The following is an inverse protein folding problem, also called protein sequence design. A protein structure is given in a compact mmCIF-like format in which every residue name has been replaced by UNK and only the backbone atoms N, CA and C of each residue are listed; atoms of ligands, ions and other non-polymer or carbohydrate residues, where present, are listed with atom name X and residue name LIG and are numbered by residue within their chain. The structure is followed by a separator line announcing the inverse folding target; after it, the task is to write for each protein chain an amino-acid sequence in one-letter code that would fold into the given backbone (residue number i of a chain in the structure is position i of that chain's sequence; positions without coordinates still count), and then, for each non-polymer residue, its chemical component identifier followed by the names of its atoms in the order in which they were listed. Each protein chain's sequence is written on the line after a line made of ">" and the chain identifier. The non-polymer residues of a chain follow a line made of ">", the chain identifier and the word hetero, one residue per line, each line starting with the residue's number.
data_IF_307078235207
#
_entry.id   IF_307078235207
#
_cell.length_a   1.000
_cell.length_b   1.000
_cell.length_c   1.000
_cell.angle_alpha   90.00
_cell.angle_beta   90.00
_cell.angle_gamma   90.00
#
_symmetry.space_group_name_H-M   'P 1'
#
loop_
_entity.id
_entity.type
_entity.pdbx_description
1 polymer ?
#
# COMPACT_ATOMS: atom_id res chain seq x y z
N UNK A 1 23.33 7.55 -15.35
CA UNK A 1 23.06 7.65 -17.36
C UNK A 1 22.39 8.96 -17.72
N UNK A 2 21.04 9.42 -16.92
CA UNK A 2 20.53 10.23 -16.94
C UNK A 2 21.35 11.63 -16.78
N UNK A 3 21.94 12.13 -16.00
CA UNK A 3 22.88 13.13 -16.09
C UNK A 3 24.32 13.37 -16.94
N UNK A 4 24.48 12.09 -17.81
CA UNK A 4 25.13 12.14 -18.69
C UNK A 4 24.33 12.69 -19.63
N UNK A 5 23.05 13.21 -19.38
CA UNK A 5 22.03 13.22 -20.70
C UNK A 5 21.22 14.82 -20.39
N UNK A 6 22.01 15.34 -19.44
CA UNK A 6 21.99 16.55 -18.60
C UNK A 6 20.46 16.89 -18.16
N UNK A 7 19.95 15.42 -17.68
CA UNK A 7 18.53 15.51 -17.09
C UNK A 7 18.56 15.78 -16.05
N UNK A 8 18.23 16.79 -15.22
CA UNK A 8 18.31 17.07 -13.69
C UNK A 8 17.77 15.97 -12.65
N UNK A 9 17.75 16.46 -11.53
CA UNK A 9 17.32 15.64 -10.44
C UNK A 9 15.65 15.73 -10.25
N UNK A 10 14.77 14.75 -10.63
CA UNK A 10 13.59 14.90 -10.19
C UNK A 10 12.96 14.48 -8.76
N UNK A 11 12.10 15.76 -8.45
CA UNK A 11 11.77 15.79 -7.21
C UNK A 11 10.59 14.97 -7.03
N UNK A 12 9.67 13.66 -8.21
CA UNK A 12 9.17 12.80 -7.58
C UNK A 12 10.18 11.32 -7.04
N UNK A 13 9.63 10.95 -5.62
CA UNK A 13 10.60 9.95 -4.80
C UNK A 13 10.56 8.41 -5.79
N UNK A 14 9.95 8.18 -6.83
CA UNK A 14 9.97 6.80 -7.27
C UNK A 14 10.80 6.97 -8.76
N UNK A 15 11.35 8.36 -8.93
CA UNK A 15 12.21 8.82 -10.04
C UNK A 15 13.81 8.17 -9.89
N UNK A 16 13.87 7.48 -11.17
CA UNK A 16 15.69 6.88 -10.94
C UNK A 16 16.28 7.92 -11.27
N UNK A 17 15.74 9.13 -11.35
CA UNK A 17 16.73 10.71 -11.21
C UNK A 17 15.87 11.22 -10.14
N UNK A 18 15.49 10.61 -8.88
CA UNK A 18 15.26 11.40 -7.64
C UNK A 18 16.48 11.62 -7.07
N UNK A 19 16.72 12.32 -6.24
CA UNK A 19 18.23 13.15 -5.78
C UNK A 19 19.26 11.87 -4.52
N UNK A 20 18.03 11.39 -3.91
CA UNK A 20 18.64 10.25 -3.31
C UNK A 20 18.31 8.78 -3.72
N UNK A 21 19.28 7.98 -3.17
CA UNK A 21 19.05 6.68 -4.27
C UNK A 21 18.35 5.57 -3.30
N UNK A 22 17.11 5.47 -3.86
CA UNK A 22 16.14 4.54 -3.40
C UNK A 22 16.55 3.02 -3.68
N UNK A 23 16.90 2.31 -2.24
CA UNK A 23 17.42 0.76 -2.52
C UNK A 23 16.59 0.11 -3.18
N UNK A 24 15.17 0.56 -3.65
CA UNK A 24 14.38 -0.68 -4.41
C UNK A 24 14.11 -0.09 -5.59
N UNK A 25 14.87 0.82 -6.54
CA UNK A 25 14.28 1.47 -8.18
C UNK A 25 14.04 -0.11 -8.58
N UNK A 26 15.42 -0.51 -8.58
CA UNK A 26 15.70 -1.88 -9.81
C UNK A 26 15.26 -3.01 -10.21
N UNK A 27 14.30 -3.49 -9.55
CA UNK A 27 13.35 -4.76 -10.10
C UNK A 27 11.82 -4.36 -10.83
N UNK A 28 11.79 -4.40 -12.49
CA UNK A 28 10.92 -3.76 -13.04
C UNK A 28 10.52 -2.35 -13.47
N UNK A 29 11.54 -1.48 -13.01
CA UNK A 29 11.36 -0.03 -13.38
C UNK A 29 11.22 0.25 -14.65
N UNK A 30 9.90 0.82 -14.57
CA UNK A 30 9.18 1.76 -16.02
C UNK A 30 9.57 3.07 -15.81
N UNK A 31 10.05 4.61 -16.55
CA UNK A 31 9.99 5.58 -16.41
C UNK A 31 8.56 6.11 -16.09
N UNK A 32 8.35 6.96 -15.18
CA UNK A 32 7.28 7.33 -15.42
C UNK A 32 6.88 8.61 -16.28
N UNK A 33 5.92 9.10 -17.00
CA UNK A 33 5.61 9.71 -17.59
C UNK A 33 6.35 11.37 -17.62
N UNK A 34 6.12 11.88 -16.52
CA UNK A 34 7.07 13.01 -16.37
C UNK A 34 8.66 12.55 -16.46
N UNK A 35 9.09 11.54 -16.00
CA UNK A 35 10.74 11.94 -16.75
C UNK A 35 10.63 11.28 -17.85
N UNK A 36 9.72 10.89 -18.89
CA UNK A 36 9.62 10.68 -20.38
C UNK A 36 9.70 12.06 -20.85
N UNK A 37 9.03 13.20 -20.00
CA UNK A 37 8.58 14.25 -21.09
C UNK A 37 9.56 14.95 -20.69
N UNK A 38 10.20 15.08 -19.37
CA UNK A 38 11.55 15.70 -18.96
C UNK A 38 12.58 15.70 -20.21
N UNK A 39 12.98 14.21 -20.22
CA UNK A 39 13.45 13.63 -21.57
C UNK A 39 13.53 14.06 -22.40
N UNK A 40 12.17 14.08 -23.02
CA UNK A 40 11.41 14.51 -24.53
C UNK A 40 11.92 15.91 -24.68
N UNK A 41 11.71 16.78 -23.23
CA UNK A 41 11.89 18.52 -23.54
C UNK A 41 13.71 18.80 -23.78
N UNK A 42 14.33 17.32 -23.44
CA UNK A 42 16.06 17.66 -23.51
C UNK A 42 16.25 17.35 -25.02
N UNK A 43 15.61 16.37 -25.27
CA UNK A 43 16.18 15.32 -26.69
C UNK A 43 14.72 15.83 -27.56
N UNK A 44 14.54 16.63 -28.94
CA UNK A 44 13.66 16.67 -29.31
C UNK A 44 12.60 15.69 -29.81
N UNK A 45 12.11 14.93 -29.96
CA UNK A 45 11.11 13.49 -30.30
C UNK A 45 12.07 12.94 -31.45
N UNK A 46 12.67 11.65 -30.78
CA UNK A 46 12.71 11.01 -32.18
C UNK A 46 11.68 10.43 -32.63
N UNK A 47 11.03 11.14 -33.40
CA UNK A 47 10.23 10.67 -34.39
C UNK A 47 10.57 9.36 -35.07
N UNK A 48 9.94 7.98 -34.15
CA UNK A 48 10.36 7.19 -34.74
C UNK A 48 9.89 7.11 -36.18
N UNK A 49 10.18 7.21 -37.31
CA UNK A 49 9.82 7.24 -38.65
C UNK A 49 9.75 5.83 -39.07
N UNK A 50 8.50 5.21 -38.38
CA UNK A 50 7.88 3.63 -38.74
C UNK A 50 7.58 3.79 -40.30
N UNK A 51 7.91 3.47 -40.73
CA UNK A 51 7.66 4.42 -42.86
C UNK A 51 6.34 3.58 -43.10
N UNK A 52 5.44 3.02 -42.31
CA UNK A 52 3.87 2.39 -41.98
C UNK A 52 3.02 3.23 -41.26
N UNK A 53 2.91 3.70 -40.36
CA UNK A 53 2.16 4.19 -39.70
C UNK A 53 1.61 5.04 -39.25
N UNK A 54 0.64 5.91 -40.66
CA UNK A 54 -0.34 6.61 -40.07
C UNK A 54 -1.27 6.32 -39.33
N UNK A 55 -1.24 7.02 -37.98
CA UNK A 55 -2.56 7.17 -37.62
C UNK A 55 -2.38 7.45 -36.10
N UNK A 56 -2.99 8.34 -35.48
CA UNK A 56 -3.08 9.25 -34.05
C UNK A 56 -2.53 9.59 -32.75
N UNK A 57 -2.46 10.65 -32.90
CA UNK A 57 -2.59 11.27 -31.75
C UNK A 57 -3.49 10.68 -30.59
N UNK A 58 -3.02 10.66 -29.71
CA UNK A 58 -3.80 10.65 -28.28
C UNK A 58 -3.21 11.15 -27.18
N UNK A 59 -3.76 12.06 -26.57
CA UNK A 59 -4.07 13.00 -25.76
C UNK A 59 -3.42 12.51 -24.77
N UNK A 60 -1.94 12.79 -23.77
CA UNK A 60 -1.71 12.33 -22.48
C UNK A 60 -2.18 13.61 -21.53
N UNK A 61 -2.63 12.63 -20.66
CA UNK A 61 -3.38 13.08 -19.86
C UNK A 61 -2.56 13.10 -18.66
N UNK A 62 -2.02 14.50 -18.17
CA UNK A 62 -0.86 15.12 -17.63
C UNK A 62 -1.24 14.54 -16.09
N UNK A 63 -0.65 13.88 -15.41
CA UNK A 63 -0.46 13.69 -14.14
C UNK A 63 0.50 14.26 -13.37
N UNK A 64 -0.13 15.92 -12.57
CA UNK A 64 0.49 16.54 -11.78
C UNK A 64 1.41 16.16 -10.61
N UNK A 65 2.84 16.77 -10.49
CA UNK A 65 3.45 15.80 -9.47
C UNK A 65 2.55 16.51 -8.09
N UNK A 66 2.45 15.62 -7.05
CA UNK A 66 2.14 15.50 -5.98
C UNK A 66 2.40 16.86 -4.87
N UNK A 67 1.68 18.14 -5.38
CA UNK A 67 1.84 19.64 -4.70
C UNK A 67 1.09 19.26 -3.03
N UNK A 68 1.35 20.35 -2.17
CA UNK A 68 0.38 20.05 -0.73
C UNK A 68 -0.74 19.81 -1.05
N UNK A 69 -1.67 20.48 -2.03
CA UNK A 69 -3.07 19.97 -2.60
C UNK A 69 -3.27 18.57 -2.82
N UNK A 70 -2.48 17.88 -3.17
CA UNK A 70 -2.09 16.22 -4.00
C UNK A 70 -2.50 15.81 -2.58
N UNK A 71 -2.11 16.04 -1.38
CA UNK A 71 -2.41 15.08 -0.39
C UNK A 71 -4.07 15.01 -0.02
N UNK A 72 -4.69 16.05 -0.14
CA UNK A 72 -5.90 15.83 0.26
C UNK A 72 -6.85 15.31 -1.25
N UNK A 73 -6.34 15.34 -2.50
CA UNK A 73 -7.02 14.69 -3.57
C UNK A 73 -6.54 13.24 -3.91
N UNK A 74 -5.61 12.67 -3.15
CA UNK A 74 -5.11 11.21 -3.21
C UNK A 74 -6.73 10.16 -2.29
N UNK A 75 -6.54 9.40 -3.29
CA UNK A 75 -7.25 8.02 -3.22
C UNK A 75 -6.58 7.34 -2.54
N UNK A 76 -6.36 7.00 -1.32
CA UNK A 76 -5.68 6.02 -0.18
C UNK A 76 -6.47 4.72 -0.23
N UNK A 77 -5.32 4.04 -0.51
CA UNK A 77 -6.22 2.37 -0.18
C UNK A 77 -6.63 1.71 1.13
N UNK A 78 -5.60 2.26 2.08
CA UNK A 78 -5.85 2.21 3.51
C UNK A 78 -5.24 2.67 4.23
N UNK A 79 -5.32 3.25 5.53
CA UNK A 79 -4.61 4.07 6.65
C UNK A 79 -4.14 2.97 7.96
N UNK A 80 -3.04 3.16 8.49
CA UNK A 80 -1.93 2.20 9.69
C UNK A 80 -1.74 3.00 10.13
N UNK A 81 -1.45 2.52 11.37
CA UNK A 81 -0.16 2.48 12.49
C UNK A 81 0.76 1.59 12.29
N UNK A 82 1.96 1.98 11.79
CA UNK A 82 3.33 1.54 12.18
C UNK A 82 4.67 2.65 12.76
N UNK A 83 5.14 1.32 13.29
CA UNK A 83 6.38 2.51 14.44
C UNK A 83 6.43 3.45 14.99
N UNK A 84 4.97 3.28 15.10
CA UNK A 84 4.70 4.96 16.19
C UNK A 84 4.38 6.09 14.91
N UNK A 85 3.77 6.03 13.95
CA UNK A 85 3.97 6.88 12.99
C UNK A 85 2.28 6.39 12.21
N UNK A 86 1.31 7.43 11.90
CA UNK A 86 0.26 6.68 11.05
C UNK A 86 0.87 7.40 9.36
N UNK A 87 0.51 6.10 8.83
CA UNK A 87 0.43 6.09 7.39
C UNK A 87 -0.37 5.22 6.69
N UNK A 88 -0.28 6.03 5.28
CA UNK A 88 -1.51 5.60 4.10
C UNK A 88 -0.85 5.07 2.69
N UNK A 89 -1.84 4.14 2.65
CA UNK A 89 -1.20 2.96 1.45
C UNK A 89 -1.51 3.79 -0.08
N UNK A 90 -0.99 3.98 -1.04
CA UNK A 90 -1.12 4.52 -2.43
C UNK A 90 -0.76 3.27 -3.15
N UNK A 91 -1.06 3.23 -4.18
CA UNK A 91 -0.25 2.43 -5.39
C UNK A 91 1.00 2.36 -5.61
N UNK A 92 1.51 3.15 -5.14
CA UNK A 92 2.86 3.50 -5.57
C UNK A 92 4.18 3.08 -4.51
N UNK A 93 3.17 2.94 -3.14
CA UNK A 93 3.60 2.87 -2.22
C UNK A 93 2.74 3.23 -0.79
N UNK A 94 3.55 3.81 0.42
CA UNK A 94 3.33 3.72 1.54
C UNK A 94 3.76 5.45 1.72
N UNK A 95 2.90 6.31 2.24
CA UNK A 95 2.53 8.02 2.87
C UNK A 95 2.71 7.97 4.44
N UNK A 96 4.22 8.19 4.66
CA UNK A 96 3.94 8.29 6.28
C UNK A 96 2.99 9.96 6.85
N UNK A 97 2.54 10.19 7.71
CA UNK A 97 1.76 11.49 8.04
C UNK A 97 1.89 11.61 9.44
N UNK A 98 2.91 12.99 9.35
CA UNK A 98 3.52 13.56 10.78
C UNK A 98 2.65 15.04 10.79
N UNK A 99 2.22 14.97 12.32
CA UNK A 99 1.65 16.09 12.63
C UNK A 99 2.01 17.56 12.21
N UNK A 100 3.40 17.77 12.32
CA UNK A 100 3.71 19.04 12.21
C UNK A 100 4.15 19.86 11.17
N UNK A 101 4.38 18.91 10.15
CA UNK A 101 4.32 19.25 8.31
C UNK A 101 4.02 17.89 7.91
N UNK A 102 3.23 18.47 7.07
CA UNK A 102 2.69 16.97 5.75
C UNK A 102 3.94 16.67 5.07
N UNK A 103 4.98 16.23 5.35
CA UNK A 103 5.90 15.61 4.70
C UNK A 103 5.97 14.37 4.65
N UNK A 104 5.69 14.04 3.26
CA UNK A 104 5.04 12.99 2.60
C UNK A 104 6.70 12.34 1.90
N UNK A 105 7.47 11.43 2.77
CA UNK A 105 8.12 10.61 2.60
C UNK A 105 7.12 9.25 1.64
N UNK A 106 7.46 8.96 -0.07
CA UNK A 106 7.21 7.66 -0.16
C UNK A 106 8.11 6.70 0.02
N UNK A 107 7.40 5.47 0.65
CA UNK A 107 8.10 4.07 0.55
C UNK A 107 7.75 3.40 -0.37
N UNK A 108 8.79 3.39 -1.07
CA UNK A 108 8.25 1.75 -2.35
C UNK A 108 8.74 0.09 -1.35
N UNK A 109 6.87 -0.40 -1.69
CA UNK A 109 7.74 -1.87 -1.49
C UNK A 109 7.43 -2.89 -2.66
N UNK A 110 8.53 -3.03 -3.07
CA UNK A 110 9.21 -4.12 -4.32
C UNK A 110 8.55 -5.33 -4.13
N UNK A 111 7.64 -6.17 -2.86
CA UNK A 111 7.29 -7.11 -2.20
C UNK A 111 5.79 -7.70 -2.91
N UNK A 112 5.42 -6.11 -2.52
CA UNK A 112 3.65 -6.57 -3.12
C UNK A 112 3.43 -6.06 -5.07
N UNK A 113 2.49 -7.27 -5.36
CA UNK A 113 2.75 -7.49 -6.82
C UNK A 113 1.45 -6.16 -6.69
N UNK A 114 2.25 -5.63 -8.41
CA UNK A 114 1.58 -4.39 -8.80
C UNK A 114 0.13 -4.52 -8.75
N UNK A 115 -0.44 -5.76 -9.70
CA UNK A 115 -2.20 -6.47 -8.96
C UNK A 115 -2.60 -7.00 -8.10
N UNK A 116 -2.01 -7.18 -6.75
CA UNK A 116 -2.44 -7.53 -5.52
C UNK A 116 -2.90 -5.71 -4.62
N UNK A 117 -4.19 -5.93 -4.49
CA UNK A 117 -5.13 -4.73 -3.71
C UNK A 117 -4.23 -4.77 -2.41
N UNK A 118 -3.80 -4.06 -1.58
CA UNK A 118 -4.05 -4.20 0.04
C UNK A 118 -5.02 -3.89 0.52
N UNK A 119 -5.70 -5.01 1.19
CA UNK A 119 -6.35 -4.90 2.43
C UNK A 119 -6.74 -4.85 3.61
N UNK A 120 -5.25 -5.39 4.10
CA UNK A 120 -5.50 -4.63 6.10
C UNK A 120 -3.08 -4.70 6.02
N UNK A 121 -3.42 -3.79 6.83
CA UNK A 121 -1.86 -3.63 7.56
C UNK A 121 -2.19 -3.84 8.87
N UNK A 122 -1.00 -4.58 9.39
CA UNK A 122 -1.23 -4.25 11.18
C UNK A 122 0.29 -5.04 11.80
N UNK A 123 0.49 -3.81 12.52
CA UNK A 123 2.26 -4.66 12.83
C UNK A 123 2.04 -5.47 14.21
N UNK A 124 2.49 -6.68 14.33
CA UNK A 124 2.73 -7.83 14.82
C UNK A 124 4.30 -7.88 15.41
N UNK A 125 4.83 -7.40 16.78
CA UNK A 125 5.91 -7.71 17.03
C UNK A 125 7.08 -7.27 16.55
N UNK A 126 6.94 -5.56 16.38
CA UNK A 126 7.65 -4.69 15.23
C UNK A 126 8.20 -5.66 14.08
N UNK A 127 6.97 -6.47 13.48
CA UNK A 127 6.99 -6.85 11.94
C UNK A 127 5.55 -6.34 11.58
N UNK A 128 5.99 -5.75 10.14
CA UNK A 128 4.62 -5.33 9.85
C UNK A 128 4.13 -6.02 8.73
N UNK A 129 2.94 -6.73 8.67
CA UNK A 129 1.82 -7.75 8.07
C UNK A 129 1.03 -6.97 7.40
N UNK A 130 1.21 -7.28 6.25
CA UNK A 130 0.58 -6.48 4.89
C UNK A 130 0.03 -8.00 4.34
N UNK A 131 -1.46 -7.67 4.44
CA UNK A 131 -2.29 -8.76 3.82
C UNK A 131 -2.97 -8.32 2.12
N UNK A 132 -2.77 -9.04 1.42
CA UNK A 132 -3.42 -8.90 0.22
C UNK A 132 -4.30 -9.81 -0.24
N UNK A 133 -5.36 -9.99 -1.80
CA UNK A 133 -6.54 -10.55 -2.05
C UNK A 133 -6.27 -12.31 -1.67
N UNK A 134 -4.99 -12.58 -1.87
CA UNK A 134 -4.67 -14.17 -2.01
C UNK A 134 -3.48 -14.61 -1.14
N UNK A 135 -2.16 -13.09 -1.19
CA UNK A 135 -1.22 -13.38 -0.29
C UNK A 135 -0.83 -12.41 0.99
N UNK A 136 -0.19 -12.48 1.43
CA UNK A 136 0.72 -11.84 2.74
C UNK A 136 1.84 -11.81 2.53
N UNK A 137 2.48 -10.37 3.51
CA UNK A 137 4.02 -10.53 2.92
C UNK A 137 4.36 -9.63 4.59
N UNK A 138 5.34 -10.43 5.02
CA UNK A 138 5.67 -9.90 6.82
C UNK A 138 7.26 -8.86 6.05
N UNK A 139 7.25 -8.15 6.75
CA UNK A 139 8.21 -7.43 6.49
C UNK A 139 8.90 -6.42 7.92
N UNK A 140 10.73 -5.91 8.18
CA UNK A 140 10.82 -5.98 8.93
C UNK A 140 11.69 -3.96 8.77
N UNK A 141 11.49 -3.72 9.75
CA UNK A 141 12.39 -2.35 9.35
C UNK A 141 12.21 -1.23 8.39
N UNK A 142 13.23 -1.30 7.58
CA UNK A 142 12.80 -0.81 6.08
C UNK A 142 12.26 -1.09 5.05
N UNK A 143 11.21 -2.14 5.68
CA UNK A 143 10.36 -3.20 4.72
C UNK A 143 11.22 -3.84 3.82
N UNK A 144 12.12 -4.89 4.34
CA UNK A 144 12.86 -6.30 4.30
C UNK A 144 11.80 -7.50 4.07
N UNK A 145 11.86 -7.84 3.10
CA UNK A 145 11.21 -8.93 3.42
C UNK A 145 11.52 -10.04 4.18
N UNK A 146 10.77 -10.11 5.46
CA UNK A 146 10.47 -11.61 6.12
C UNK A 146 9.72 -12.96 5.56
N UNK A 147 9.07 -12.83 5.22
CA UNK A 147 7.84 -14.03 4.81
C UNK A 147 7.17 -13.18 3.88
N UNK A 148 6.91 -14.33 2.67
CA UNK A 148 5.47 -14.29 2.23
C UNK A 148 5.14 -15.68 2.29
N UNK A 149 3.38 -15.12 1.69
CA UNK A 149 3.05 -16.54 2.49
C UNK A 149 1.13 -16.86 1.51
N UNK A 150 0.56 -17.70 1.46
CA UNK A 150 -0.45 -17.53 0.75
C UNK A 150 -1.90 -17.69 2.01
N UNK A 151 -2.67 -16.88 2.07
CA UNK A 151 -3.60 -16.21 2.95
C UNK A 151 -4.70 -17.96 3.51
N UNK A 152 -4.96 -18.43 2.33
CA UNK A 152 -5.55 -19.81 2.04
C UNK A 152 -4.74 -20.62 2.92
N UNK A 153 -3.85 -20.78 2.58
CA UNK A 153 -2.99 -21.64 3.37
C UNK A 153 -3.01 -21.72 5.01
N UNK A 154 -2.15 -20.66 5.46
CA UNK A 154 -2.22 -19.87 6.61
C UNK A 154 -3.14 -19.54 7.51
N UNK A 155 -4.08 -18.68 6.88
CA UNK A 155 -5.64 -18.59 7.64
C UNK A 155 -6.81 -19.27 7.80
N UNK A 156 -7.02 -20.17 6.58
CA UNK A 156 -8.22 -20.92 5.77
C UNK A 156 -8.61 -20.61 5.00
N UNK A 157 -10.34 -20.24 4.72
CA UNK A 157 -10.84 -19.33 3.95
C UNK A 157 -11.58 -18.60 4.78
N UNK A 158 -10.62 -17.24 5.21
CA UNK A 158 -11.02 -15.95 5.69
C UNK A 158 -11.66 -14.57 5.38
N UNK A 159 -12.30 -15.23 3.67
CA UNK A 159 -12.83 -14.42 3.39
C UNK A 159 -12.41 -13.08 2.75
N UNK A 160 -13.54 -12.18 2.53
CA UNK A 160 -12.76 -10.72 2.19
C UNK A 160 -12.60 -9.73 3.29
N UNK A 161 -11.53 -9.75 3.70
CA UNK A 161 -10.76 -9.02 4.63
C UNK A 161 -10.81 -7.55 4.52
N UNK A 162 -10.87 -7.38 5.31
CA UNK A 162 -11.19 -5.78 5.08
C UNK A 162 -10.88 -4.83 6.44
N UNK A 163 -9.35 -5.79 7.58
CA UNK A 163 -9.00 -5.31 8.35
C UNK A 163 -8.16 -6.27 9.45
N UNK A 164 -7.39 -5.86 9.78
CA UNK A 164 -6.87 -6.68 10.97
C UNK A 164 -6.23 -6.11 12.16
N UNK A 165 -6.04 -6.50 13.49
CA UNK A 165 -5.82 -6.20 14.71
C UNK A 165 -5.28 -7.05 15.43
N UNK A 166 -3.76 -7.02 15.43
CA UNK A 166 -2.80 -7.91 16.91
C UNK A 166 -2.85 -6.83 18.15
N UNK A 167 -3.53 -7.34 18.67
CA UNK A 167 -3.05 -7.10 20.57
C UNK A 167 -2.28 -7.68 21.37
N UNK A 168 -0.67 -7.09 21.04
CA UNK A 168 0.62 -7.73 21.87
C UNK A 168 0.01 -8.05 23.45
N UNK A 169 -0.56 -7.28 24.00
CA UNK A 169 -0.63 -7.73 25.30
C UNK A 169 -0.98 -9.07 25.51
N UNK A 170 -2.16 -9.68 24.66
CA UNK A 170 -2.65 -10.78 24.78
C UNK A 170 -2.35 -11.92 23.85
N UNK A 171 -1.27 -11.47 22.86
CA UNK A 171 -0.84 -12.50 21.97
C UNK A 171 -1.44 -12.97 20.51
N UNK A 172 -2.92 -11.92 20.34
CA UNK A 172 -3.96 -12.15 19.68
C UNK A 172 -4.16 -11.44 18.65
N UNK A 173 -4.61 -12.11 17.23
CA UNK A 173 -4.78 -11.24 15.93
C UNK A 173 -6.45 -11.87 16.14
N UNK A 174 -6.92 -10.60 15.29
CA UNK A 174 -7.99 -10.36 15.10
C UNK A 174 -7.80 -10.21 13.72
N UNK A 175 -9.43 -11.02 12.41
CA UNK A 175 -8.60 -10.74 11.05
C UNK A 175 -10.36 -10.18 11.33
N UNK A 176 -10.67 -9.28 10.51
CA UNK A 176 -11.86 -8.69 10.40
C UNK A 176 -12.72 -8.92 8.53
N UNK A 177 -13.72 -9.80 8.32
CA UNK A 177 -14.20 -10.05 7.19
C UNK A 177 -15.58 -9.84 6.81
N UNK A 178 -16.20 -8.16 6.82
CA UNK A 178 -17.49 -8.45 6.16
C UNK A 178 -18.60 -8.24 7.47
N UNK A 179 -18.79 -9.55 7.82
CA UNK A 179 -19.79 -9.99 8.55
C UNK A 179 -19.51 -10.78 10.06
N UNK A 180 -18.07 -11.38 9.96
CA UNK A 180 -17.25 -11.51 11.04
C UNK A 180 -16.19 -11.45 11.15
N UNK A 181 -15.47 -11.37 12.48
CA UNK A 181 -14.15 -11.73 12.28
C UNK A 181 -13.38 -13.04 13.65
N UNK A 182 -12.07 -13.97 12.75
CA UNK A 182 -11.55 -14.75 13.37
C UNK A 182 -10.95 -14.54 14.47
N UNK A 183 -10.92 -14.95 15.52
CA UNK A 183 -9.85 -14.87 16.75
C UNK A 183 -8.78 -15.78 16.71
N UNK A 184 -7.72 -15.37 16.59
CA UNK A 184 -6.08 -16.66 16.64
C UNK A 184 -5.49 -16.02 18.07
N UNK A 185 -5.99 -16.91 18.82
CA UNK A 185 -5.04 -16.90 20.02
C UNK A 185 -3.53 -17.63 20.07
N UNK A 186 -2.83 -17.39 20.96
CA UNK A 186 -1.55 -17.31 20.81
C UNK A 186 -0.28 -17.07 19.27
N UNK A 187 -1.11 -16.22 18.96
CA UNK A 187 -0.95 -15.44 17.27
C UNK A 187 0.42 -16.27 17.50
N UNK A 188 0.88 -16.99 16.34
CA UNK A 188 2.37 -17.11 15.59
C UNK A 188 2.33 -16.42 14.54
N UNK A 189 3.62 -15.76 14.04
CA UNK A 189 3.73 -14.93 12.50
C UNK A 189 4.66 -16.63 11.85
N UNK A 190 5.31 -16.94 12.24
CA UNK A 190 5.77 -18.43 11.61
C UNK A 190 4.93 -19.86 11.46
N UNK A 191 3.76 -19.69 12.16
CA UNK A 191 2.97 -20.60 11.82
C UNK A 191 2.97 -20.92 10.47
N UNK A 192 2.41 -22.46 9.94
CA UNK A 192 2.15 -22.42 8.46
C UNK A 192 0.62 -22.91 8.34
N UNK A 193 -0.33 -22.83 9.35
CA UNK A 193 -1.49 -23.11 9.43
C UNK A 193 -2.02 -22.52 11.21
N UNK A 194 -2.69 -21.62 11.27
CA UNK A 194 -3.69 -21.14 12.03
C UNK A 194 -4.88 -21.34 12.28
N UNK A 195 -5.20 -21.86 13.44
CA UNK A 195 -6.70 -22.22 13.92
C UNK A 195 -7.34 -20.91 14.61
N UNK A 196 -8.50 -20.64 14.02
CA UNK A 196 -9.16 -19.33 14.27
C UNK A 196 -10.80 -19.72 14.77
N UNK A 197 -11.31 -18.96 15.79
CA UNK A 197 -12.40 -18.89 15.71
C UNK A 197 -13.39 -17.75 15.03
N UNK A 198 -14.28 -18.19 14.39
CA UNK A 198 -15.15 -17.04 13.95
C UNK A 198 -16.33 -16.64 14.92
N UNK A 199 -16.19 -15.32 14.78
CA UNK A 199 -17.72 -14.93 15.40
C UNK A 199 -18.01 -13.72 14.65
N UNK A 200 -19.04 -13.32 14.33
CA UNK A 200 -20.10 -12.68 14.17
C UNK A 200 -19.18 -10.91 14.89
N UNK A 201 -19.35 -9.53 13.60
CA UNK A 201 -19.09 -9.07 14.14
C UNK A 201 -19.95 -8.40 14.52
N UNK A 202 -21.88 -8.36 14.14
CA UNK A 202 -23.01 -7.88 15.03
C UNK A 202 -23.27 -8.10 16.33
N UNK A 203 -22.20 -8.85 16.83
CA UNK A 203 -22.01 -9.38 18.77
C UNK A 203 -21.47 -8.46 18.91
N UNK A 204 -20.56 -7.30 18.42
CA UNK A 204 -19.69 -5.61 19.00
C UNK A 204 -20.78 -4.96 18.89
N UNK A 205 -20.97 -4.83 17.79
CA UNK A 205 -22.06 -3.91 17.11
C UNK A 205 -23.01 -3.82 16.43
N UNK A 206 -24.18 -3.72 16.51
CA UNK A 206 -25.38 -3.76 14.92
C UNK A 206 -25.23 -2.93 13.88
N UNK A 207 -24.44 -1.86 13.35
CA UNK A 207 -24.62 -1.27 12.38
C UNK A 207 -23.07 -1.83 11.71
N UNK A 208 -21.91 -2.26 12.39
CA UNK A 208 -21.26 -3.45 11.78
C UNK A 208 -21.18 -4.59 10.45
N UNK A 209 -21.81 -3.94 9.91
CA UNK A 209 -22.62 -5.12 8.56
C UNK A 209 -22.20 -4.35 7.41
N UNK A 210 -21.40 -3.09 7.12
CA UNK A 210 -21.41 -2.36 5.72
C UNK A 210 -19.97 -2.07 6.00
N UNK A 211 -19.35 -2.57 6.97
CA UNK A 211 -17.51 -1.87 6.84
C UNK A 211 -17.02 -1.91 5.10
N UNK A 212 -16.64 -1.20 5.32
CA UNK A 212 -15.70 -1.00 3.68
C UNK A 212 -14.15 -0.98 4.37
N UNK A 213 -13.32 -0.92 5.20
CA UNK A 213 -12.52 -1.55 5.68
C UNK A 213 -12.31 -0.53 7.41
N UNK A 214 -11.29 -1.32 7.87
CA UNK A 214 -11.16 -1.15 9.62
C UNK A 214 -9.77 -0.85 9.42
N UNK A 215 -9.17 -0.29 10.90
CA UNK A 215 -8.08 0.12 11.08
C UNK A 215 -7.88 0.04 12.59
N UNK A 216 -6.27 -0.15 12.94
CA UNK A 216 -6.09 0.27 14.87
C UNK A 216 -5.55 1.05 14.58
N UNK A 217 -5.27 2.23 15.45
CA UNK A 217 -4.74 2.93 16.21
C UNK A 217 -4.59 3.27 17.35
N UNK A 218 -3.51 3.43 18.15
CA UNK A 218 -3.90 3.56 20.08
C UNK A 218 -4.32 2.39 20.92
N UNK A 219 -4.47 1.34 19.93
CA UNK A 219 -5.24 0.02 20.16
C UNK A 219 -6.96 0.03 20.51
N UNK A 220 -7.00 1.44 19.62
CA UNK A 220 -8.43 1.64 19.54
C UNK A 220 -8.72 1.60 18.27
N UNK A 221 -10.01 1.04 17.68
CA UNK A 221 -10.14 0.18 16.01
C UNK A 221 -11.48 1.12 15.33
N UNK A 222 -11.22 1.92 14.51
CA UNK A 222 -11.48 2.47 13.61
C UNK A 222 -12.39 1.76 12.57
N UNK A 223 -13.13 1.78 12.48
CA UNK A 223 -14.25 1.18 11.39
C UNK A 223 -15.27 2.36 10.64
N UNK A 224 -14.70 1.87 9.17
CA UNK A 224 -14.95 3.09 8.19
C UNK A 224 -16.11 2.33 7.33
N UNK A 225 -17.55 2.76 7.66
CA UNK A 225 -18.79 2.71 7.23
C UNK A 225 -18.98 3.05 5.87
N UNK A 226 -19.39 2.68 4.26
CA UNK A 226 -20.10 3.63 3.13
C UNK A 226 -21.73 3.69 3.52
N UNK A 227 -22.18 5.04 4.13
CA UNK A 227 -23.42 5.38 4.10
C UNK A 227 -23.97 5.52 2.51
N UNK A 228 -24.48 4.71 2.12
CA UNK A 228 -25.85 4.81 0.97
C UNK A 228 -26.49 6.01 1.44
N UNK A 229 -26.61 7.51 1.27
CA UNK A 229 -27.16 8.20 1.06
C UNK A 229 -28.56 7.50 0.16
N UNK A 230 -29.96 7.47 0.63
CA UNK A 230 -31.03 6.89 0.29
C UNK A 230 -32.38 8.44 0.03
#
# INVERSE_FOLDING_TARGET
>A
MGHLLSIPHNKNHSSVMFTYYPINVFQNYSFSNEEIDEARKLYVQLTRIDPRDETTQTEATVHQPATKDGLCDNNYNYIFEAYGQLMASRTDGFLAITGHELEASTVIINHIEDSEVVEAIVTVNNLLFILQQETFVVTEGNLRLVRKGRIQKTFGNPGNVIGAYFNTSSSVMYLFAHQYYIKYENFNIDATTLKGTRKFLRNWHPELRKIRWMTAIDDELFFIIRMTMS
#
